data_IF_865111277520
#
_entry.id   IF_865111277520
#
_cell.length_a   1.000
_cell.length_b   1.000
_cell.length_c   1.000
_cell.angle_alpha   90.00
_cell.angle_beta   90.00
_cell.angle_gamma   90.00
#
_symmetry.space_group_name_H-M   'P 1'
#
loop_
_entity.id
_entity.type
_entity.pdbx_description
1 polymer ?
#
# COMPACT_ATOMS: atom_id res chain seq x y z
N UNK A 1 36.34 -42.21 -40.28
CA UNK A 1 36.73 -42.55 -39.33
C UNK A 1 36.54 -41.02 -38.40
N UNK A 2 36.13 -40.82 -37.34
CA UNK A 2 35.66 -39.89 -36.49
C UNK A 2 36.61 -38.68 -36.20
N UNK A 3 35.13 -37.48 -36.31
CA UNK A 3 36.34 -35.99 -36.34
C UNK A 3 34.50 -35.35 -35.25
N UNK A 4 34.73 -35.58 -34.17
CA UNK A 4 34.54 -34.79 -32.81
C UNK A 4 33.55 -33.66 -33.33
N UNK A 5 32.32 -32.89 -32.62
CA UNK A 5 31.40 -32.63 -32.23
C UNK A 5 32.92 -31.10 -31.40
N UNK A 6 32.20 -30.17 -31.83
CA UNK A 6 31.90 -28.79 -30.98
C UNK A 6 30.75 -28.35 -31.18
N UNK A 7 29.84 -28.22 -30.13
CA UNK A 7 28.62 -27.66 -30.17
C UNK A 7 28.66 -26.40 -29.09
N UNK A 8 29.27 -25.26 -29.86
CA UNK A 8 29.37 -23.78 -28.79
C UNK A 8 28.42 -23.38 -28.47
N UNK A 9 27.46 -24.21 -27.35
CA UNK A 9 26.51 -23.40 -26.37
C UNK A 9 27.53 -22.68 -26.02
N UNK A 10 27.09 -21.12 -26.36
CA UNK A 10 26.88 -19.86 -26.12
C UNK A 10 26.15 -20.18 -24.63
N UNK A 11 26.06 -20.18 -23.56
CA UNK A 11 25.27 -20.30 -22.43
C UNK A 11 25.87 -18.89 -22.44
N UNK A 12 24.94 -17.72 -23.43
CA UNK A 12 25.00 -16.25 -22.27
C UNK A 12 24.09 -16.60 -21.30
N UNK A 13 24.93 -16.73 -19.82
CA UNK A 13 24.33 -16.39 -19.10
C UNK A 13 23.99 -14.84 -18.81
N UNK A 14 22.28 -14.92 -18.89
CA UNK A 14 21.88 -14.10 -18.69
C UNK A 14 22.06 -13.72 -16.84
N UNK A 15 22.97 -13.00 -16.33
CA UNK A 15 22.69 -12.97 -15.44
C UNK A 15 21.81 -11.60 -15.09
N UNK A 16 20.94 -12.53 -14.87
CA UNK A 16 19.55 -11.17 -14.69
C UNK A 16 20.04 -10.76 -13.08
N UNK A 17 20.42 -9.83 -13.25
CA UNK A 17 20.24 -8.79 -12.02
C UNK A 17 18.86 -9.07 -11.04
N UNK A 18 18.82 -10.05 -10.07
CA UNK A 18 17.87 -9.74 -9.28
C UNK A 18 18.18 -8.66 -8.31
N UNK A 19 17.73 -7.51 -8.50
CA UNK A 19 18.13 -6.53 -7.39
C UNK A 19 16.67 -6.81 -6.44
N UNK A 20 17.46 -7.45 -5.02
CA UNK A 20 17.07 -8.46 -4.12
C UNK A 20 15.60 -7.03 -3.70
N UNK A 21 14.46 -7.39 -3.94
CA UNK A 21 13.06 -6.63 -3.29
C UNK A 21 13.44 -6.31 -1.82
N UNK A 22 13.93 -4.90 -1.52
CA UNK A 22 13.73 -4.39 -0.61
C UNK A 22 12.54 -3.48 -0.05
N UNK A 23 11.58 -4.16 0.77
CA UNK A 23 10.21 -4.09 1.35
C UNK A 23 10.35 -2.65 1.85
N UNK A 24 11.59 -2.58 2.48
CA UNK A 24 11.74 -0.85 3.59
C UNK A 24 11.80 -0.20 2.65
N UNK A 25 12.50 -0.10 1.62
CA UNK A 25 13.09 0.75 1.03
C UNK A 25 11.96 0.99 -0.56
N UNK A 26 11.37 0.10 -0.26
CA UNK A 26 10.05 -0.04 -1.40
C UNK A 26 8.30 1.34 -0.81
N UNK A 27 8.46 0.76 0.84
CA UNK A 27 7.79 1.32 1.54
C UNK A 27 8.14 2.93 1.73
N UNK A 28 9.40 3.36 2.11
CA UNK A 28 9.85 4.66 2.16
C UNK A 28 9.20 5.44 1.12
N UNK A 29 9.74 4.96 -0.33
CA UNK A 29 9.76 5.20 -1.80
C UNK A 29 7.87 5.06 -1.70
N UNK A 30 6.81 4.83 -1.58
CA UNK A 30 5.78 4.60 -1.50
C UNK A 30 4.96 5.82 -0.68
N UNK A 31 5.93 5.83 0.65
CA UNK A 31 5.48 6.88 1.34
C UNK A 31 5.45 8.42 1.15
N UNK A 32 6.94 8.54 0.40
CA UNK A 32 7.35 9.49 -0.18
C UNK A 32 6.56 10.64 -1.09
N UNK A 33 5.58 8.99 -2.28
CA UNK A 33 5.59 9.42 -3.17
C UNK A 33 3.58 9.83 -3.12
N UNK A 34 2.99 9.25 -1.66
CA UNK A 34 1.69 9.35 -0.80
C UNK A 34 1.89 10.69 -0.59
N UNK A 35 3.09 11.44 0.10
CA UNK A 35 2.66 12.55 0.81
C UNK A 35 2.91 13.77 -0.53
N UNK A 36 3.87 13.65 -1.18
CA UNK A 36 3.82 14.01 -2.44
C UNK A 36 2.29 14.41 -2.75
N UNK A 37 1.52 13.42 -3.40
CA UNK A 37 0.07 13.21 -3.90
C UNK A 37 -0.53 14.18 -2.83
N UNK A 38 -0.89 14.13 -1.77
CA UNK A 38 -1.95 14.55 -1.17
C UNK A 38 -1.40 15.66 -0.71
N UNK A 39 -0.24 16.49 -0.64
CA UNK A 39 0.06 17.93 -0.55
C UNK A 39 -0.77 18.63 -2.04
N UNK A 40 -0.57 17.91 -3.31
CA UNK A 40 -0.83 18.34 -4.36
C UNK A 40 -2.28 18.09 -4.84
N UNK A 41 -3.24 17.37 -3.39
CA UNK A 41 -4.35 17.42 -3.62
C UNK A 41 -5.02 15.89 -4.28
N UNK A 42 -4.05 15.85 -4.87
CA UNK A 42 -4.77 14.77 -5.92
C UNK A 42 -4.86 12.89 -5.28
N UNK A 43 -6.06 12.98 -5.02
CA UNK A 43 -6.66 12.16 -3.59
C UNK A 43 -6.79 10.69 -4.60
N UNK A 44 -6.77 10.86 -5.80
CA UNK A 44 -6.84 9.14 -6.09
C UNK A 44 -5.44 8.95 -6.76
N UNK A 45 -4.97 9.02 -6.72
CA UNK A 45 -3.01 8.67 -6.95
C UNK A 45 -2.76 8.12 -5.49
N UNK A 46 -3.20 9.12 -4.62
CA UNK A 46 -2.61 9.00 -3.03
C UNK A 46 -3.24 7.68 -2.59
N UNK A 47 -4.22 7.45 -2.56
CA UNK A 47 -5.38 6.26 -2.65
C UNK A 47 -4.97 5.02 -3.27
N UNK A 48 -4.55 4.99 -4.69
CA UNK A 48 -3.91 4.22 -5.42
C UNK A 48 -2.51 3.73 -4.28
N UNK A 49 -1.30 4.52 -4.10
CA UNK A 49 -0.56 4.64 -3.50
C UNK A 49 -0.40 3.56 -2.01
N UNK A 50 -1.51 3.72 -1.38
CA UNK A 50 -1.57 3.74 -0.25
C UNK A 50 -2.58 2.02 -0.32
N UNK A 51 -3.03 1.83 -1.75
CA UNK A 51 -3.51 0.36 -1.64
C UNK A 51 -2.23 -0.50 -2.16
N UNK A 52 -1.28 -0.10 -2.48
CA UNK A 52 -0.09 -0.77 -3.09
C UNK A 52 0.79 -1.06 -2.02
N UNK A 53 0.27 0.18 -0.80
CA UNK A 53 0.91 -0.33 0.62
C UNK A 53 0.94 -0.97 0.92
N UNK A 54 -0.60 -1.11 1.34
CA UNK A 54 -1.96 -2.08 1.96
C UNK A 54 -1.47 -3.21 1.55
N UNK A 55 -1.70 -4.20 0.18
CA UNK A 55 -1.06 -5.07 -0.50
C UNK A 55 0.25 -5.80 0.20
N UNK A 56 1.33 -4.99 0.37
CA UNK A 56 2.49 -5.25 0.41
C UNK A 56 2.79 -5.59 2.11
N UNK A 57 1.95 -4.26 2.94
CA UNK A 57 1.87 -4.48 4.32
C UNK A 57 0.59 -4.84 5.06
N UNK A 58 -0.40 -5.72 5.17
CA UNK A 58 -1.80 -6.02 5.10
C UNK A 58 -2.09 -5.57 6.98
N UNK A 59 -2.86 -4.88 6.98
CA UNK A 59 -3.21 -4.41 8.73
C UNK A 59 -2.40 -3.35 9.49
N UNK A 60 -1.77 -2.72 8.57
CA UNK A 60 -0.86 -1.76 9.49
C UNK A 60 -1.58 -0.67 9.43
N UNK A 61 -1.64 -0.03 10.41
CA UNK A 61 -3.32 0.42 11.21
C UNK A 61 -3.13 2.00 10.47
N UNK A 62 -1.71 2.49 10.47
CA UNK A 62 -1.41 3.53 9.56
C UNK A 62 -1.96 3.79 8.41
N UNK A 63 -1.83 2.86 7.51
CA UNK A 63 -1.87 2.99 6.05
C UNK A 63 -3.32 2.54 6.44
N UNK A 64 -4.53 1.68 7.17
CA UNK A 64 -5.72 1.63 6.58
C UNK A 64 -6.42 3.15 7.11
N UNK A 65 -5.43 3.89 8.57
CA UNK A 65 -6.02 5.41 8.89
C UNK A 65 -5.96 5.96 7.73
N UNK A 66 -4.77 6.47 7.25
CA UNK A 66 -4.29 7.26 5.66
C UNK A 66 -5.03 6.90 4.84
N UNK A 67 -5.84 5.63 4.36
CA UNK A 67 -6.56 5.05 3.37
C UNK A 67 -8.29 6.07 3.26
N UNK A 68 -8.57 5.85 4.95
CA UNK A 68 -10.00 6.33 5.14
C UNK A 68 -9.50 7.80 5.20
N UNK A 69 -8.29 8.81 5.64
CA UNK A 69 -8.72 9.97 5.52
C UNK A 69 -8.31 10.59 3.82
N UNK A 70 -7.94 9.64 3.44
CA UNK A 70 -7.48 9.88 1.86
C UNK A 70 -9.10 9.85 1.05
N UNK A 71 -9.88 9.41 1.44
CA UNK A 71 -11.55 9.23 1.07
C UNK A 71 -11.91 9.98 1.31
N UNK A 72 -12.00 10.24 2.94
CA UNK A 72 -12.68 11.76 3.28
C UNK A 72 -12.58 12.99 2.85
N UNK A 73 -11.07 13.33 2.36
CA UNK A 73 -10.61 13.82 2.01
C UNK A 73 -11.41 14.79 0.53
N UNK A 74 -11.13 13.37 -0.30
CA UNK A 74 -11.40 13.45 -1.61
C UNK A 74 -13.13 13.02 -2.01
N UNK A 75 -13.74 13.35 -0.32
CA UNK A 75 -15.35 13.20 -0.60
C UNK A 75 -15.96 11.76 -1.27
N UNK A 76 -15.27 11.26 -1.22
CA UNK A 76 -16.01 9.43 -1.56
C UNK A 76 -16.17 9.10 -0.45
N UNK A 77 -16.97 7.71 -0.54
CA UNK A 77 -17.44 7.05 0.50
C UNK A 77 -16.08 5.58 0.63
N UNK A 78 -15.65 5.92 2.32
CA UNK A 78 -14.70 4.86 2.48
C UNK A 78 -15.48 3.20 2.21
N UNK A 79 -14.86 2.12 1.82
CA UNK A 79 -14.78 0.82 1.32
C UNK A 79 -14.85 0.47 2.73
N UNK A 80 -16.04 -0.35 2.52
CA UNK A 80 -16.06 -1.31 3.98
C UNK A 80 -14.99 -2.46 4.59
N UNK A 81 -14.29 -2.89 3.32
CA UNK A 81 -13.44 -3.51 4.13
C UNK A 81 -12.21 -2.75 4.24
N UNK A 82 -11.81 -1.69 4.24
CA UNK A 82 -11.05 -0.92 5.29
C UNK A 82 -11.08 -0.97 6.52
N UNK A 83 -12.69 -0.93 6.97
CA UNK A 83 -13.38 -0.61 8.61
C UNK A 83 -13.29 -2.69 9.10
N UNK A 84 -13.44 -2.94 8.08
CA UNK A 84 -13.73 -4.32 8.60
C UNK A 84 -11.93 -5.39 8.37
N UNK A 85 -11.05 -4.75 7.86
CA UNK A 85 -9.68 -4.83 7.97
C UNK A 85 -9.59 -5.51 9.20
N UNK A 86 -8.54 -6.34 9.58
CA UNK A 86 -8.36 -6.31 10.99
C UNK A 86 -6.90 -5.38 11.18
N UNK A 87 -7.65 -4.22 12.10
CA UNK A 87 -6.88 -3.60 12.59
C UNK A 87 -6.47 -4.46 14.14
N UNK A 88 -5.08 -3.78 14.17
CA UNK A 88 -4.38 -4.03 15.02
C UNK A 88 -4.47 -3.72 16.28
N UNK A 89 -4.30 -4.14 17.32
CA UNK A 89 -4.92 -3.18 18.45
C UNK A 89 -3.06 -3.92 19.51
N UNK A 90 -2.14 -4.14 19.19
CA UNK A 90 -1.10 -4.33 19.80
C UNK A 90 -0.39 -3.25 20.41
N UNK A 91 -0.60 -1.68 19.85
CA UNK A 91 -0.17 -0.62 20.21
C UNK A 91 -0.94 0.33 21.13
N UNK A 92 -0.78 1.18 21.70
CA UNK A 92 -1.88 2.71 21.95
C UNK A 92 -1.69 3.60 20.31
N UNK A 93 -0.92 3.10 19.53
CA UNK A 93 -0.95 3.94 18.59
C UNK A 93 -1.98 3.20 17.11
N UNK A 94 -2.12 1.81 17.55
CA UNK A 94 -2.98 1.49 16.51
C UNK A 94 -4.47 1.52 16.77
N UNK A 95 -4.56 1.64 18.28
CA UNK A 95 -5.89 1.61 18.84
C UNK A 95 -6.16 3.00 18.75
N UNK A 96 -5.42 4.20 18.62
CA UNK A 96 -5.88 5.55 18.50
C UNK A 96 -5.77 5.96 16.95
N UNK A 97 -5.30 4.94 15.97
CA UNK A 97 -5.41 5.08 14.14
C UNK A 97 -6.63 4.50 14.17
N UNK A 98 -7.57 4.01 14.63
CA UNK A 98 -8.88 3.22 14.51
C UNK A 98 -9.84 4.32 15.08
N UNK A 99 -9.46 4.88 15.83
CA UNK A 99 -10.57 5.87 16.86
C UNK A 99 -10.16 7.45 16.15
N UNK A 100 -8.91 7.73 15.62
CA UNK A 100 -9.28 8.87 14.28
C UNK A 100 -9.79 8.35 13.52
N UNK A 101 -10.07 7.20 12.85
CA UNK A 101 -10.70 7.03 11.54
C UNK A 101 -12.03 7.14 11.91
N UNK A 102 -12.54 6.21 12.86
CA UNK A 102 -14.04 6.51 13.21
C UNK A 102 -14.34 7.73 13.39
N UNK A 103 -13.82 8.88 14.27
CA UNK A 103 -14.40 10.16 13.99
C UNK A 103 -14.33 10.90 12.63
N UNK A 104 -13.51 10.52 11.89
CA UNK A 104 -13.83 11.09 10.39
C UNK A 104 -14.69 10.73 9.98
N UNK A 105 -15.13 9.48 10.01
CA UNK A 105 -16.63 9.13 9.38
C UNK A 105 -17.96 9.72 10.20
N UNK A 106 -17.61 9.98 11.46
CA UNK A 106 -18.89 10.52 12.64
C UNK A 106 -19.24 11.54 11.72
N UNK A 107 -18.08 12.80 11.60
CA UNK A 107 -18.41 14.16 11.49
C UNK A 107 -18.62 14.68 10.09
N UNK A 108 -19.01 13.48 9.20
CA UNK A 108 -18.99 13.68 7.42
C UNK A 108 -20.05 12.54 7.75
N UNK A 109 -21.71 13.32 6.27
CA UNK A 109 -22.71 12.65 6.50
C UNK A 109 -22.30 11.16 5.33
N UNK A 110 -20.82 11.02 4.92
CA UNK A 110 -20.28 9.74 4.59
C UNK A 110 -20.40 8.53 5.62
N UNK A 111 -21.73 8.09 5.84
CA UNK A 111 -22.10 7.13 6.56
C UNK A 111 -21.49 5.72 5.34
N UNK A 112 -20.72 5.15 5.84
CA UNK A 112 -20.48 3.87 5.91
C UNK A 112 -21.37 2.89 5.50
N UNK A 113 -21.75 2.48 4.51
CA UNK A 113 -22.97 1.74 3.75
C UNK A 113 -23.00 0.02 4.11
N UNK A 114 -21.96 0.05 5.36
CA UNK A 114 -21.32 -1.46 5.71
C UNK A 114 -22.64 -1.98 6.83
N UNK A 115 -23.75 -2.02 6.23
CA UNK A 115 -24.65 -2.93 6.86
C UNK A 115 -24.88 -4.73 6.85
#
# INVERSE_FOLDING_TARGET
>A
MKKILILILTLASVQGFTEEFNASTEYSRLETLYNHEIELGHYDRAIKILLDLDEMFPGETEILFKLVDAYVKKGKAVPCWIMLSPWSAATESDILNRKKAEKLLENKDLKNHCN
#
